data_IF_867329441173
#
_entry.id   IF_867329441173
#
_cell.length_a   1.000
_cell.length_b   1.000
_cell.length_c   1.000
_cell.angle_alpha   90.00
_cell.angle_beta   90.00
_cell.angle_gamma   90.00
#
_symmetry.space_group_name_H-M   'P 1'
#
loop_
_entity.id
_entity.type
_entity.pdbx_description
1 polymer ?
#
# COMPACT_ATOMS: atom_id res chain seq x y z
N UNK A 1 40.86 -4.71 -63.20
CA UNK A 1 40.38 -3.48 -62.43
C UNK A 1 41.08 -4.46 -60.81
N UNK A 2 41.07 -3.30 -60.02
CA UNK A 2 41.89 -3.26 -58.38
C UNK A 2 40.72 -3.85 -57.45
N UNK A 3 40.99 -4.75 -56.97
CA UNK A 3 40.30 -5.57 -55.91
C UNK A 3 40.85 -4.02 -54.39
N UNK A 4 39.91 -2.99 -53.62
CA UNK A 4 40.52 -2.35 -52.89
C UNK A 4 39.50 -2.79 -51.85
N UNK A 5 39.68 -2.72 -50.60
CA UNK A 5 39.11 -2.60 -49.30
C UNK A 5 38.63 -1.64 -48.64
N UNK A 6 37.77 -1.60 -47.86
CA UNK A 6 37.70 -1.29 -46.45
C UNK A 6 36.60 -1.40 -45.75
N UNK A 7 36.30 -2.58 -44.87
CA UNK A 7 34.48 -2.34 -44.40
C UNK A 7 35.65 -1.81 -43.19
N UNK A 8 34.72 -0.52 -42.51
CA UNK A 8 34.74 0.09 -41.09
C UNK A 8 33.54 -0.17 -40.43
N UNK A 9 33.83 -1.12 -39.14
CA UNK A 9 32.50 -0.87 -38.36
C UNK A 9 32.43 -0.50 -36.91
N UNK A 10 32.47 0.71 -36.66
CA UNK A 10 32.43 1.07 -35.80
C UNK A 10 31.71 0.70 -34.46
N UNK A 11 32.07 -0.34 -33.86
CA UNK A 11 31.67 -0.72 -32.35
C UNK A 11 31.37 -0.09 -31.41
N UNK A 12 30.92 0.47 -31.12
CA UNK A 12 30.84 1.73 -29.72
C UNK A 12 30.36 0.58 -28.35
N UNK A 13 31.31 0.53 -27.65
CA UNK A 13 30.83 -0.30 -26.69
C UNK A 13 30.80 0.46 -25.79
N UNK A 14 29.19 1.01 -25.09
CA UNK A 14 28.20 1.56 -24.60
C UNK A 14 28.63 0.64 -23.26
N UNK A 15 29.83 1.01 -22.42
CA UNK A 15 29.61 0.35 -21.01
C UNK A 15 28.47 0.61 -19.86
N UNK A 16 27.93 -0.13 -19.95
CA UNK A 16 26.55 0.19 -18.70
C UNK A 16 26.83 0.06 -17.41
N UNK A 17 27.05 1.06 -16.88
CA UNK A 17 27.35 1.59 -15.03
C UNK A 17 26.12 0.59 -15.01
N UNK A 18 26.35 -0.35 -14.16
CA UNK A 18 25.41 -1.04 -13.23
C UNK A 18 25.33 -0.42 -11.77
N UNK A 19 24.58 0.39 -12.10
CA UNK A 19 24.22 1.15 -10.21
C UNK A 19 23.53 0.41 -9.62
N UNK A 20 24.06 -0.02 -8.59
CA UNK A 20 23.71 -0.91 -7.61
C UNK A 20 22.23 -0.29 -7.10
N UNK A 21 21.21 -0.59 -7.30
CA UNK A 21 20.00 0.00 -6.45
C UNK A 21 20.12 -0.19 -5.72
N UNK A 22 20.30 0.63 -4.53
CA UNK A 22 19.83 0.58 -3.53
C UNK A 22 18.42 1.13 -2.75
N UNK A 23 17.77 -0.16 -2.34
CA UNK A 23 16.58 -0.26 -2.26
C UNK A 23 16.47 0.67 -0.24
N UNK A 24 15.98 1.56 -1.06
CA UNK A 24 16.19 2.48 0.38
C UNK A 24 15.10 1.85 1.33
N UNK A 25 15.92 1.40 2.42
CA UNK A 25 15.56 0.63 3.47
C UNK A 25 14.29 1.29 4.46
N UNK A 26 13.09 1.04 4.38
CA UNK A 26 11.90 1.62 4.96
C UNK A 26 11.81 1.80 6.27
N UNK A 27 12.01 2.74 6.93
CA UNK A 27 12.04 3.08 8.48
C UNK A 27 10.77 3.43 8.84
N UNK A 28 10.42 3.00 10.35
CA UNK A 28 8.94 4.13 10.75
C UNK A 28 9.97 5.02 11.12
N UNK A 29 9.28 6.46 11.25
CA UNK A 29 9.42 7.67 11.47
C UNK A 29 8.46 8.21 12.78
N UNK A 30 7.44 7.65 12.51
CA UNK A 30 6.53 8.65 14.05
C UNK A 30 5.06 7.36 13.68
N UNK A 31 4.64 6.93 14.70
CA UNK A 31 3.26 6.74 14.59
C UNK A 31 2.08 7.07 14.54
N UNK A 32 1.43 6.63 13.13
CA UNK A 32 0.18 7.51 12.68
C UNK A 32 -0.92 7.44 13.90
N UNK A 33 -0.91 8.80 14.68
CA UNK A 33 -1.77 9.25 15.81
C UNK A 33 -3.37 9.34 15.13
N UNK A 34 -4.46 8.50 16.22
CA UNK A 34 -5.80 9.06 16.06
C UNK A 34 -6.27 7.47 14.91
N UNK A 35 -5.23 6.93 14.64
CA UNK A 35 -5.66 5.58 13.69
C UNK A 35 -5.76 4.17 14.41
N UNK A 36 -6.23 3.15 14.16
CA UNK A 36 -5.72 1.82 14.40
C UNK A 36 -5.71 1.11 12.92
N UNK A 37 -5.01 -0.01 13.24
CA UNK A 37 -5.10 -1.33 11.66
C UNK A 37 -6.39 -2.20 12.17
N UNK A 38 -6.90 -1.90 10.77
CA UNK A 38 -8.11 -3.05 10.71
C UNK A 38 -7.79 -3.90 9.62
N UNK A 39 -7.85 -5.11 9.67
CA UNK A 39 -7.37 -6.26 8.02
C UNK A 39 -9.03 -5.91 7.15
N UNK A 40 -8.21 -6.14 5.83
CA UNK A 40 -9.51 -6.56 5.01
C UNK A 40 -9.90 -7.47 5.26
N UNK A 41 -11.01 -8.50 5.87
CA UNK A 41 -11.69 -9.71 5.36
C UNK A 41 -12.92 -9.43 4.42
N UNK A 42 -12.65 -9.77 3.65
CA UNK A 42 -13.40 -10.00 2.19
C UNK A 42 -13.17 -11.40 1.72
N UNK A 43 -14.31 -12.42 1.08
CA UNK A 43 -13.96 -13.69 0.60
C UNK A 43 -12.91 -13.74 -0.21
N UNK A 44 -12.30 -14.76 -0.11
CA UNK A 44 -11.05 -14.95 -0.98
C UNK A 44 -11.42 -14.56 -2.56
N UNK A 45 -12.52 -14.96 -3.17
CA UNK A 45 -12.80 -14.82 -4.17
C UNK A 45 -12.68 -13.16 -4.76
N UNK A 46 -12.86 -12.28 -3.59
CA UNK A 46 -12.74 -10.34 -3.78
C UNK A 46 -11.49 -10.42 -3.74
N UNK A 47 -11.07 -10.99 -2.40
CA UNK A 47 -9.62 -10.45 -2.24
C UNK A 47 -8.78 -10.82 -3.89
N UNK A 48 -9.06 -11.80 -4.17
CA UNK A 48 -8.02 -12.35 -5.40
C UNK A 48 -8.55 -11.47 -6.82
N UNK A 49 -9.54 -10.87 -6.33
CA UNK A 49 -9.93 -10.02 -7.95
C UNK A 49 -9.41 -9.07 -8.06
N UNK A 50 -8.35 -8.93 -8.69
CA UNK A 50 -7.18 -7.73 -8.82
C UNK A 50 -7.93 -6.96 -9.60
N UNK A 51 -8.93 -7.20 -10.80
CA UNK A 51 -9.86 -6.03 -11.60
C UNK A 51 -10.90 -5.37 -11.10
N UNK A 52 -11.68 -5.98 -9.85
CA UNK A 52 -12.45 -5.24 -9.19
C UNK A 52 -11.97 -5.61 -7.37
N UNK A 53 -10.67 -4.68 -7.13
CA UNK A 53 -10.50 -4.96 -5.60
C UNK A 53 -11.33 -3.94 -4.66
N UNK A 54 -11.76 -4.40 -3.34
CA UNK A 54 -12.16 -3.72 -2.50
C UNK A 54 -11.90 -2.22 -2.62
N UNK A 55 -12.32 -1.11 -2.84
CA UNK A 55 -12.31 0.14 -3.50
C UNK A 55 -12.00 0.82 -1.60
N UNK A 56 -10.94 1.64 -1.61
CA UNK A 56 -11.01 3.27 -0.94
C UNK A 56 -11.91 4.46 -2.04
N UNK A 57 -12.68 4.56 -1.24
CA UNK A 57 -13.92 5.88 -1.87
C UNK A 57 -13.47 6.94 -1.64
N UNK A 58 -13.54 7.98 -2.69
CA UNK A 58 -13.77 9.83 -2.19
C UNK A 58 -14.80 9.82 -0.95
N UNK A 59 -16.13 9.43 -0.62
CA UNK A 59 -16.98 9.58 0.02
C UNK A 59 -17.57 8.32 0.09
N UNK A 60 -18.17 8.20 1.73
CA UNK A 60 -18.82 7.26 1.99
C UNK A 60 -20.19 6.82 1.35
N UNK A 61 -20.28 6.08 0.31
CA UNK A 61 -21.12 5.32 -0.45
C UNK A 61 -20.65 5.08 -1.34
N UNK A 62 -21.53 3.69 -1.80
CA UNK A 62 -21.22 2.74 -3.15
C UNK A 62 -20.92 3.21 -4.00
N UNK A 63 -21.58 4.23 -4.77
CA UNK A 63 -21.21 4.62 -6.37
C UNK A 63 -20.21 5.70 -6.30
N UNK A 64 -19.10 6.05 -4.63
CA UNK A 64 -18.51 6.96 -5.17
C UNK A 64 -17.16 6.36 -5.85
N UNK A 65 -16.65 7.44 -6.44
CA UNK A 65 -15.41 7.62 -7.21
C UNK A 65 -14.04 6.41 -6.35
N UNK A 66 -13.90 5.78 -6.57
CA UNK A 66 -12.14 5.12 -6.02
C UNK A 66 -11.35 5.57 -6.23
N UNK A 67 -10.64 6.22 -4.98
CA UNK A 67 -9.43 6.66 -5.44
C UNK A 67 -8.04 6.09 -5.07
N UNK A 68 -7.88 4.37 -4.89
CA UNK A 68 -7.30 3.34 -4.36
C UNK A 68 -7.97 2.04 -4.13
N UNK A 69 -7.19 0.89 -4.20
CA UNK A 69 -7.94 -0.39 -3.77
C UNK A 69 -6.91 -0.66 -2.49
N UNK A 70 -8.23 -0.83 -1.62
CA UNK A 70 -7.10 -1.01 -0.25
C UNK A 70 -6.80 -2.04 0.27
N UNK A 71 -6.17 -1.93 1.10
CA UNK A 71 -5.06 -2.80 1.35
C UNK A 71 -5.55 -4.16 1.95
N UNK A 72 -4.37 -5.34 2.40
CA UNK A 72 -4.91 -6.43 3.18
C UNK A 72 -5.14 -5.27 4.61
N UNK A 73 -4.29 -4.42 5.13
CA UNK A 73 -4.05 -3.78 6.20
C UNK A 73 -4.59 -2.03 6.26
N UNK A 74 -4.92 -1.49 6.89
CA UNK A 74 -5.79 -0.43 6.60
C UNK A 74 -5.78 -0.08 7.77
N UNK A 75 -5.56 1.63 7.92
CA UNK A 75 -5.47 2.36 9.07
C UNK A 75 -6.65 2.83 8.98
N UNK A 76 -7.43 2.42 9.66
CA UNK A 76 -8.73 3.38 10.06
C UNK A 76 -8.77 4.52 11.52
N UNK A 77 -9.49 5.38 10.93
CA UNK A 77 -9.59 6.84 12.36
C UNK A 77 -10.34 6.36 13.17
N UNK A 78 -9.83 6.75 14.99
CA UNK A 78 -10.11 6.22 16.22
C UNK A 78 -11.49 7.65 16.36
N UNK A 79 -10.87 8.16 16.00
CA UNK A 79 -11.86 10.19 16.09
C UNK A 79 -13.48 10.42 15.82
N UNK A 80 -13.67 9.50 14.20
CA UNK A 80 -14.56 9.28 13.95
C UNK A 80 -15.79 7.91 13.78
N UNK A 81 -17.30 7.98 14.07
CA UNK A 81 -17.92 7.37 13.62
C UNK A 81 -17.82 7.08 12.40
N UNK A 82 -18.23 5.60 12.31
CA UNK A 82 -19.06 5.22 10.74
C UNK A 82 -20.05 6.42 10.09
N UNK A 83 -19.94 6.38 8.76
CA UNK A 83 -21.03 7.38 7.86
C UNK A 83 -21.45 6.44 7.00
N UNK A 84 -22.77 6.20 6.78
CA UNK A 84 -23.32 5.56 6.05
C UNK A 84 -22.90 3.78 5.75
N UNK A 85 -22.44 3.07 7.19
CA UNK A 85 -21.58 1.67 6.92
C UNK A 85 -20.61 2.15 6.79
N UNK A 86 -19.41 3.42 6.20
CA UNK A 86 -17.91 3.76 6.11
C UNK A 86 -17.48 4.36 6.78
N UNK A 87 -16.07 3.78 7.24
CA UNK A 87 -14.75 4.05 8.21
C UNK A 87 -14.06 4.99 7.36
N UNK A 88 -13.19 6.48 8.10
CA UNK A 88 -12.20 7.06 7.34
C UNK A 88 -10.86 6.22 7.74
N UNK A 89 -10.02 6.50 6.32
CA UNK A 89 -8.71 5.73 6.12
C UNK A 89 -7.90 6.81 5.68
N UNK A 90 -6.69 5.96 4.80
CA UNK A 90 -5.81 6.76 3.48
C UNK A 90 -5.31 5.21 2.47
N UNK A 91 -4.96 6.25 1.87
CA UNK A 91 -4.02 5.51 0.68
C UNK A 91 -2.70 5.68 1.12
N UNK A 92 -1.51 4.95 0.41
CA UNK A 92 -0.09 4.93 1.00
C UNK A 92 0.45 5.82 1.00
N UNK A 93 0.12 7.38 0.05
CA UNK A 93 0.52 8.54 0.32
C UNK A 93 -0.47 9.52 1.22
N UNK A 94 -0.83 9.02 2.34
CA UNK A 94 -1.76 9.66 3.34
C UNK A 94 -2.77 10.36 2.47
N UNK A 95 -3.10 10.50 1.40
CA UNK A 95 -4.54 11.10 1.14
C UNK A 95 -5.90 10.39 1.72
N UNK A 96 -6.67 10.87 2.42
CA UNK A 96 -7.77 10.62 2.94
C UNK A 96 -8.87 9.73 2.30
N UNK A 97 -9.68 8.72 2.76
CA UNK A 97 -10.85 7.88 1.99
C UNK A 97 -11.78 7.31 2.66
N UNK A 98 -12.41 6.39 1.97
CA UNK A 98 -13.51 5.97 3.17
C UNK A 98 -13.69 4.63 2.63
N UNK A 99 -13.68 3.43 3.47
CA UNK A 99 -13.96 2.15 3.33
C UNK A 99 -14.74 1.61 4.01
N UNK A 100 -15.99 0.54 3.65
CA UNK A 100 -16.76 -0.11 3.84
C UNK A 100 -16.54 -1.15 5.39
N UNK A 101 -17.17 -0.55 6.34
CA UNK A 101 -17.32 -1.76 7.39
C UNK A 101 -17.27 -2.99 6.80
N UNK A 102 -18.65 -2.89 6.00
CA UNK A 102 -18.15 -4.64 5.70
C UNK A 102 -17.36 -5.53 5.33
N UNK A 103 -16.48 -4.94 4.76
CA UNK A 103 -15.12 -5.84 4.53
C UNK A 103 -14.07 -5.57 5.93
N UNK A 104 -14.42 -5.10 7.12
CA UNK A 104 -13.23 -4.84 7.85
C UNK A 104 -13.46 -5.82 9.18
N UNK A 105 -12.64 -6.07 9.81
CA UNK A 105 -12.20 -6.69 10.86
C UNK A 105 -11.34 -5.98 11.86
N UNK A 106 -11.03 -6.10 13.11
CA UNK A 106 -10.17 -5.80 14.16
C UNK A 106 -8.96 -6.91 13.60
N UNK A 107 -7.63 -5.71 13.43
CA UNK A 107 -6.47 -6.99 13.12
C UNK A 107 -5.83 -8.15 13.79
N UNK A 108 -6.61 -7.68 15.58
CA UNK A 108 -6.03 -9.04 16.36
C UNK A 108 -6.71 -10.03 16.36
N UNK A 109 -8.20 -9.48 15.98
CA UNK A 109 -9.14 -10.58 15.28
C UNK A 109 -8.74 -11.87 14.33
N UNK A 110 -7.81 -11.11 13.44
CA UNK A 110 -7.77 -11.59 11.65
C UNK A 110 -6.29 -12.08 12.34
N UNK A 111 -5.54 -11.77 13.34
CA UNK A 111 -4.03 -12.24 13.50
C UNK A 111 -4.32 -12.30 14.41
N UNK A 112 -4.63 -13.40 15.34
CA UNK A 112 -4.69 -13.74 16.72
C UNK A 112 -2.55 -13.77 17.50
N UNK A 113 -2.88 -13.17 18.67
CA UNK A 113 -1.03 -12.80 18.91
C UNK A 113 -0.62 -11.95 18.24
N UNK A 114 -0.96 -11.03 16.92
CA UNK A 114 -0.26 -9.80 16.40
C UNK A 114 -0.13 -8.53 16.82
N UNK A 115 -0.12 -7.73 16.54
CA UNK A 115 -0.28 -6.33 16.76
C UNK A 115 0.25 -5.57 15.25
N UNK A 116 -0.40 -4.58 14.95
CA UNK A 116 -0.15 -3.91 14.13
C UNK A 116 -0.35 -2.42 14.73
N UNK A 117 0.92 -1.32 14.33
CA UNK A 117 0.61 0.06 14.35
C UNK A 117 0.85 1.01 12.83
N UNK A 118 0.18 1.60 12.53
CA UNK A 118 0.45 2.34 11.49
C UNK A 118 1.48 4.03 11.91
N UNK A 119 2.27 3.96 10.52
CA UNK A 119 3.42 4.47 10.86
C UNK A 119 3.58 5.48 9.78
N UNK A 120 4.57 6.42 9.51
CA UNK A 120 4.68 7.81 8.43
C UNK A 120 5.65 6.73 8.66
N UNK A 121 6.51 6.37 7.54
CA UNK A 121 7.89 6.02 6.96
C UNK A 121 8.88 7.38 6.81
N UNK A 122 10.09 7.19 6.84
CA UNK A 122 11.43 8.04 5.74
C UNK A 122 11.15 8.24 4.76
N UNK A 123 10.03 7.80 3.54
CA UNK A 123 9.99 7.82 2.56
C UNK A 123 8.61 9.16 2.65
N UNK A 124 8.08 9.33 3.74
CA UNK A 124 6.38 10.02 4.03
C UNK A 124 5.65 9.47 4.09
N UNK A 125 5.23 7.91 3.08
CA UNK A 125 4.22 7.31 3.11
C UNK A 125 3.92 6.77 4.18
N UNK A 126 2.93 5.78 4.16
CA UNK A 126 2.08 5.18 5.40
C UNK A 126 2.48 3.59 5.11
N UNK A 127 3.66 3.33 6.11
CA UNK A 127 3.58 2.03 6.53
C UNK A 127 2.70 1.53 7.76
N UNK A 128 3.47 0.35 8.19
CA UNK A 128 2.74 -0.55 9.06
C UNK A 128 4.07 -1.50 9.79
N UNK A 129 4.32 -1.29 10.99
CA UNK A 129 4.93 -2.12 12.03
C UNK A 129 4.13 -3.11 12.84
N UNK A 130 4.76 -4.31 12.59
CA UNK A 130 4.19 -5.62 13.41
C UNK A 130 4.74 -6.37 13.87
N UNK A 131 4.27 -6.82 14.98
CA UNK A 131 4.58 -7.28 16.10
C UNK A 131 3.97 -8.39 17.06
N UNK A 132 4.11 -9.21 18.25
CA UNK A 132 3.90 -9.81 18.58
C UNK A 132 3.27 -8.88 19.79
N UNK A 133 2.13 -9.24 20.31
CA UNK A 133 1.72 -8.80 21.49
C UNK A 133 2.03 -9.57 22.54
N UNK A 134 3.00 -8.60 23.33
CA UNK A 134 3.56 -9.38 24.48
C UNK A 134 2.25 -9.67 25.54
N UNK A 135 1.98 -10.61 26.03
CA UNK A 135 1.28 -10.46 27.27
C UNK A 135 1.55 -9.80 28.35
#
# INVERSE_FOLDING_TARGET
MRFSHRAAILAVITCSISHPAFALHRTPMRALDGYRCMALDAPERVMMDFRHPVPLQSEPRDDAPSIAPALAVLPIATDAPSTNGYVRSMTLALRPGWVSTRWLKPYDAVHPGMTCTPYVMNDGKLGFVFGRATQ
#
